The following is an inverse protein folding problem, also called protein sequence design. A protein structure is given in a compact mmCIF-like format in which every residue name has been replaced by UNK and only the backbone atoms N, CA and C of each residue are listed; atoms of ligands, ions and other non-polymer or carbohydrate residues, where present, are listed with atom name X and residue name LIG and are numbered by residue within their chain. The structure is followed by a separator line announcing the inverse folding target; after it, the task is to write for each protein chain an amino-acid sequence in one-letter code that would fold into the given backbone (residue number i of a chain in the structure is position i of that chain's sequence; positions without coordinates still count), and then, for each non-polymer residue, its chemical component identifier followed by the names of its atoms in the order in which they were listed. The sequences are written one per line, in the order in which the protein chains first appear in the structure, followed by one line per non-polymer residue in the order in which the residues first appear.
data_IF_034087957871
#
_entry.id   IF_034087957871
#
_cell.length_a   1.000
_cell.length_b   1.000
_cell.length_c   1.000
_cell.angle_alpha   90.00
_cell.angle_beta   90.00
_cell.angle_gamma   90.00
#
_symmetry.space_group_name_H-M   'P 1'
#
loop_
_entity.id
_entity.type
_entity.pdbx_description
1 polymer ?
#
# COMPACT_ATOMS: atom_id res chain seq x y z
N UNK A 1 16.33 14.64 -23.94
CA UNK A 1 16.54 14.50 -22.04
C UNK A 1 16.05 13.71 -21.49
N UNK A 2 16.93 13.02 -20.31
CA UNK A 2 16.66 11.40 -19.89
C UNK A 2 16.18 12.41 -18.73
N UNK A 3 15.24 11.79 -17.75
CA UNK A 3 14.67 12.40 -16.84
C UNK A 3 15.63 11.98 -15.98
N UNK A 4 16.02 12.78 -14.91
CA UNK A 4 16.81 12.51 -13.24
C UNK A 4 16.51 11.19 -12.85
N UNK A 5 17.18 10.38 -12.30
CA UNK A 5 16.94 9.38 -11.42
C UNK A 5 16.01 9.43 -9.95
N UNK A 6 14.77 9.01 -9.76
CA UNK A 6 13.90 8.94 -8.99
C UNK A 6 15.38 8.77 -7.66
N UNK A 7 15.23 9.63 -6.93
CA UNK A 7 16.10 9.31 -5.48
C UNK A 7 15.16 8.85 -4.57
N UNK A 8 15.26 7.75 -4.29
CA UNK A 8 14.65 6.91 -3.50
C UNK A 8 13.27 6.92 -3.08
N UNK A 9 12.65 7.24 -3.62
CA UNK A 9 11.56 6.65 -4.57
C UNK A 9 10.90 5.28 -4.96
N UNK A 10 9.95 4.61 -4.24
CA UNK A 10 9.89 3.03 -5.16
C UNK A 10 8.51 3.56 -4.82
N UNK A 11 7.17 3.07 -5.66
CA UNK A 11 6.23 3.37 -5.71
C UNK A 11 5.33 1.56 -5.67
N UNK A 12 4.62 1.50 -4.39
CA UNK A 12 4.50 0.03 -4.46
C UNK A 12 3.07 -0.45 -4.77
N UNK A 13 2.00 0.35 -4.85
CA UNK A 13 0.35 -0.11 -4.95
C UNK A 13 -0.11 1.30 -5.55
N UNK A 14 -0.72 1.57 -6.70
CA UNK A 14 -1.50 2.64 -7.23
C UNK A 14 -2.73 1.74 -7.29
N UNK A 15 -3.96 2.44 -6.83
CA UNK A 15 -5.29 2.25 -7.13
C UNK A 15 -5.95 3.05 -7.51
N UNK A 16 -7.23 3.48 -8.82
CA UNK A 16 -7.81 4.41 -8.71
C UNK A 16 -8.97 4.63 -8.05
N UNK A 17 -9.27 5.83 -7.52
CA UNK A 17 -10.40 5.57 -7.17
C UNK A 17 -11.45 6.53 -7.31
N UNK A 18 -13.27 5.92 -7.26
CA UNK A 18 -14.45 6.49 -7.94
C UNK A 18 -15.28 6.94 -6.16
N UNK A 19 -15.53 8.32 -6.56
CA UNK A 19 -16.88 8.37 -6.31
C UNK A 19 -18.28 8.99 -6.72
N UNK A 20 -19.15 8.56 -5.83
CA UNK A 20 -20.46 8.51 -6.27
C UNK A 20 -21.00 9.78 -6.66
N UNK A 21 -22.12 9.78 -7.88
CA UNK A 21 -22.60 10.61 -8.07
C UNK A 21 -24.28 10.93 -8.67
N UNK A 22 -24.82 11.93 -9.34
CA UNK A 22 -25.95 11.63 -9.46
C UNK A 22 -26.03 10.46 -11.09
N UNK A 23 -25.19 10.66 -11.25
CA UNK A 23 -25.11 10.12 -13.10
C UNK A 23 -24.41 9.03 -12.64
N UNK A 24 -23.68 8.45 -11.61
CA UNK A 24 -23.23 7.21 -11.70
C UNK A 24 -21.96 7.58 -10.89
N UNK A 25 -20.63 6.92 -11.19
CA UNK A 25 -19.11 7.09 -10.44
C UNK A 25 -18.51 7.66 -11.72
N UNK A 26 -17.90 8.79 -11.22
CA UNK A 26 -16.96 9.04 -11.69
C UNK A 26 -15.14 9.41 -10.86
N UNK A 27 -14.23 9.31 -11.59
CA UNK A 27 -12.51 9.34 -10.99
C UNK A 27 -12.53 10.06 -10.16
N UNK A 28 -12.31 10.27 -8.82
CA UNK A 28 -11.52 10.99 -8.15
C UNK A 28 -10.41 11.06 -7.88
N UNK A 29 -10.02 10.45 -8.52
CA UNK A 29 -7.76 10.45 -8.15
C UNK A 29 -7.19 8.91 -7.94
N UNK A 30 -6.30 8.70 -8.07
CA UNK A 30 -5.01 7.66 -8.05
C UNK A 30 -4.83 7.84 -6.17
N UNK A 31 -5.16 6.48 -5.79
CA UNK A 31 -4.57 6.19 -4.57
C UNK A 31 -2.68 5.61 -4.67
N UNK A 32 -2.06 6.22 -3.80
CA UNK A 32 -1.03 6.07 -3.98
C UNK A 32 -0.32 5.44 -2.59
N UNK A 33 0.66 4.64 -2.94
CA UNK A 33 1.45 3.76 -1.48
C UNK A 33 2.69 3.79 -2.13
N UNK A 34 3.57 4.57 -1.54
CA UNK A 34 5.30 4.15 -1.71
C UNK A 34 6.15 4.61 -0.84
N UNK A 35 7.12 4.17 -0.84
CA UNK A 35 8.48 4.36 0.29
C UNK A 35 9.51 5.07 -0.66
N UNK A 36 9.61 6.06 0.57
CA UNK A 36 10.64 7.07 0.57
C UNK A 36 11.28 7.32 2.03
N UNK A 37 13.16 7.15 1.92
CA UNK A 37 13.78 6.95 2.58
C UNK A 37 13.41 6.25 3.90
N UNK A 38 13.16 4.95 2.94
CA UNK A 38 13.08 3.77 4.29
C UNK A 38 11.26 4.02 5.43
N UNK A 39 10.65 4.75 4.92
CA UNK A 39 9.30 4.88 5.50
C UNK A 39 8.05 4.64 4.34
N UNK A 40 6.96 4.88 4.76
CA UNK A 40 5.63 4.47 3.70
C UNK A 40 4.98 5.65 3.96
N UNK A 41 3.98 5.86 3.16
CA UNK A 41 3.41 6.90 2.64
C UNK A 41 2.27 6.65 2.05
N UNK A 42 1.01 7.46 2.35
CA UNK A 42 -0.13 7.10 1.05
C UNK A 42 -0.43 8.37 0.75
N UNK A 43 -0.77 8.59 -0.17
CA UNK A 43 -1.00 9.98 -0.92
C UNK A 43 -1.88 10.25 -2.17
N UNK A 44 -2.80 10.91 -2.45
CA UNK A 44 -4.06 10.78 -3.65
C UNK A 44 -3.04 11.85 -5.11
N UNK A 45 -3.39 11.27 -5.73
CA UNK A 45 -3.13 11.90 -7.20
C UNK A 45 -4.35 11.95 -7.80
N UNK A 46 -4.50 13.13 -8.44
CA UNK A 46 -5.53 13.59 -8.87
C UNK A 46 -5.58 13.65 -10.52
N UNK A 47 -4.13 12.69 -11.05
CA UNK A 47 -4.20 12.40 -11.99
C UNK A 47 -3.82 10.63 -12.31
N UNK A 48 -4.62 10.05 -13.82
CA UNK A 48 -4.17 8.87 -14.15
C UNK A 48 -2.95 8.87 -15.03
N UNK A 49 -2.27 7.73 -14.02
CA UNK A 49 -0.55 7.46 -14.62
C UNK A 49 -0.91 6.19 -15.29
N UNK A 50 -0.44 5.67 -16.16
CA UNK A 50 -0.18 4.42 -16.75
C UNK A 50 0.97 3.60 -16.42
N UNK A 51 1.57 4.18 -15.55
CA UNK A 51 2.96 3.82 -15.26
C UNK A 51 3.08 4.26 -13.82
N UNK A 52 3.61 4.04 -13.14
CA UNK A 52 4.67 4.41 -11.62
C UNK A 52 5.51 5.16 -11.96
N UNK A 53 6.05 4.72 -12.60
CA UNK A 53 7.22 6.01 -13.87
C UNK A 53 6.92 7.38 -14.05
N UNK A 54 5.92 7.32 -13.94
CA UNK A 54 5.19 8.78 -14.79
C UNK A 54 4.76 9.53 -13.53
N UNK A 55 4.77 9.12 -12.12
CA UNK A 55 4.29 9.73 -11.40
C UNK A 55 5.40 11.05 -11.27
N UNK A 56 4.41 12.11 -10.75
CA UNK A 56 5.09 13.72 -10.36
C UNK A 56 4.49 13.91 -8.73
N UNK A 57 5.68 14.20 -8.51
CA UNK A 57 5.79 14.06 -7.17
C UNK A 57 5.04 15.37 -6.40
N UNK A 58 4.87 16.25 -7.48
CA UNK A 58 4.15 17.66 -7.49
C UNK A 58 3.05 17.33 -7.27
N UNK A 59 2.14 16.26 -8.23
CA UNK A 59 1.15 16.20 -8.43
C UNK A 59 0.60 15.34 -6.75
N UNK A 60 0.92 14.77 -5.96
CA UNK A 60 0.32 14.69 -4.31
C UNK A 60 0.10 15.26 -3.80
N UNK A 61 -0.91 14.74 -3.44
CA UNK A 61 -1.90 15.66 -2.16
C UNK A 61 -1.93 14.69 -1.26
N UNK A 62 -2.74 15.44 -0.09
CA UNK A 62 -2.64 14.67 0.96
C UNK A 62 -2.35 13.75 1.34
N UNK A 63 -0.60 13.87 1.25
CA UNK A 63 0.27 12.88 1.76
C UNK A 63 0.25 12.71 3.23
N UNK A 64 0.35 11.59 3.73
CA UNK A 64 0.46 11.16 5.25
C UNK A 64 1.51 10.07 5.45
N UNK A 65 2.47 9.60 6.27
CA UNK A 65 3.04 8.78 6.54
C UNK A 65 2.13 7.70 7.40
N UNK A 66 2.45 6.40 7.16
CA UNK A 66 2.26 5.03 7.28
C UNK A 66 2.46 4.67 8.85
N UNK A 67 2.05 5.00 9.92
CA UNK A 67 2.78 4.34 11.10
C UNK A 67 3.09 2.71 11.04
N UNK A 68 4.19 2.63 11.27
CA UNK A 68 4.87 1.25 11.31
C UNK A 68 3.94 -0.12 11.98
N UNK A 69 3.28 0.38 13.05
CA UNK A 69 2.11 -0.29 13.18
C UNK A 69 1.08 -0.67 12.67
N UNK A 70 0.70 0.27 11.99
CA UNK A 70 -0.34 -0.02 10.64
C UNK A 70 -0.50 -1.28 10.00
N UNK A 71 0.94 -1.26 9.45
CA UNK A 71 1.25 -2.78 9.03
C UNK A 71 2.26 -3.80 9.54
N UNK A 72 3.31 -3.31 10.61
CA UNK A 72 4.10 -3.86 11.55
C UNK A 72 3.47 -4.13 12.51
N UNK A 73 2.06 -4.56 12.70
CA UNK A 73 1.86 -4.29 14.41
C UNK A 73 2.52 -5.16 15.66
N UNK A 74 2.83 -4.22 16.82
CA UNK A 74 3.50 -5.24 17.90
C UNK A 74 2.36 -5.96 18.42
N UNK A 75 2.89 -6.96 18.26
CA UNK A 75 2.18 -8.42 18.71
C UNK A 75 2.34 -8.21 20.44
N UNK A 76 1.55 -8.70 21.30
CA UNK A 76 1.56 -8.16 22.33
C UNK A 76 2.02 -9.50 22.96
N UNK A 77 3.02 -8.95 24.07
CA UNK A 77 3.86 -10.64 24.46
C UNK A 77 2.54 -11.98 25.14
N UNK A 78 1.46 -11.42 24.86
CA UNK A 78 0.32 -12.36 25.64
C UNK A 78 0.09 -12.89 24.43
N UNK A 79 -0.32 -12.58 23.07
CA UNK A 79 -0.23 -13.12 22.21
C UNK A 79 0.71 -14.97 22.13
N UNK A 80 0.08 -15.85 22.51
CA UNK A 80 1.34 -17.69 22.41
C UNK A 80 1.46 -17.62 21.14
N UNK A 81 2.53 -17.74 20.76
CA UNK A 81 3.20 -18.24 19.65
C UNK A 81 1.66 -19.74 19.60
N UNK A 82 2.07 -20.03 18.35
CA UNK A 82 1.14 -21.29 17.62
C UNK A 82 2.01 -22.31 17.87
N UNK A 83 1.70 -23.86 18.68
CA UNK A 83 1.89 -24.68 18.98
C UNK A 83 3.00 -25.17 18.19
N UNK A 84 3.94 -24.95 18.75
CA UNK A 84 5.37 -25.75 17.76
C UNK A 84 4.84 -26.91 17.28
N UNK A 85 3.88 -27.77 17.99
CA UNK A 85 3.37 -29.01 17.60
C UNK A 85 1.73 -28.52 17.22
N UNK A 86 1.62 -29.85 16.09
CA UNK A 86 -0.17 -29.49 16.19
C UNK A 86 -0.42 -30.34 17.15
N UNK A 87 -2.11 -30.33 17.73
CA UNK A 87 -2.03 -30.74 18.86
C UNK A 87 -2.77 -32.30 18.43
N UNK A 88 -2.80 -32.83 19.41
CA UNK A 88 -2.63 -34.79 19.12
C UNK A 88 -4.33 -34.62 18.57
N UNK A 89 -4.32 -35.35 17.60
CA UNK A 89 -5.48 -35.49 16.82
C UNK A 89 -5.52 -34.45 15.32
N UNK A 90 -4.86 -33.87 15.03
CA UNK A 90 -4.59 -33.04 13.70
C UNK A 90 -4.50 -33.81 12.85
N UNK A 91 -5.19 -33.11 11.72
CA UNK A 91 -4.77 -33.92 10.45
C UNK A 91 -5.10 -33.01 9.69
N UNK A 92 -3.57 -32.61 9.03
CA UNK A 92 -3.14 -31.57 7.82
C UNK A 92 -3.65 -32.15 6.33
N UNK A 93 -4.58 -31.29 5.89
CA UNK A 93 -5.16 -32.21 4.05
C UNK A 93 -4.01 -31.36 3.71
N UNK A 94 -3.15 -32.56 2.38
CA UNK A 94 -2.22 -31.52 1.69
C UNK A 94 -2.70 -31.73 0.69
N UNK A 95 -2.36 -30.24 -0.28
CA UNK A 95 -2.84 -29.83 -1.26
C UNK A 95 -3.17 -30.48 -2.05
N UNK A 96 -4.23 -30.31 -3.19
CA UNK A 96 -4.54 -31.76 -4.90
C UNK A 96 -3.24 -31.07 -5.35
#
# INVERSE_FOLDING_TARGET
MSAPPNLGQDVLEMNETYEDSDNGFYFAGTLMVYRMNGNLYHAKLKARYSSPSNVNTNDLENIIQIPISAYNPTFSAEFTLAPETLPTNSFVKTPD
#
